data_IF_239096624365
#
_entry.id   IF_239096624365
#
_cell.length_a   1.000
_cell.length_b   1.000
_cell.length_c   1.000
_cell.angle_alpha   90.00
_cell.angle_beta   90.00
_cell.angle_gamma   90.00
#
_symmetry.space_group_name_H-M   'P 1'
#
loop_
_entity.id
_entity.type
_entity.pdbx_description
1 polymer ?
#
# COMPACT_ATOMS: atom_id res chain seq x y z
N UNK A 1 8.13 -4.22 17.43
CA UNK A 1 6.83 -5.15 17.99
C UNK A 1 6.20 -3.79 17.19
N UNK A 2 4.74 -4.06 17.42
CA UNK A 2 3.28 -3.29 16.74
C UNK A 2 3.04 -2.94 17.94
N UNK A 3 1.97 -2.36 17.63
CA UNK A 3 0.67 -1.68 18.45
C UNK A 3 -0.29 -2.92 18.95
N UNK A 4 -0.68 -2.83 20.43
CA UNK A 4 -1.74 -4.28 20.93
C UNK A 4 -0.62 -5.23 21.09
N UNK A 5 0.91 -4.82 20.54
CA UNK A 5 1.68 -6.38 21.17
C UNK A 5 2.16 -6.77 22.52
N UNK A 6 2.03 -7.72 23.12
CA UNK A 6 2.20 -8.10 24.41
C UNK A 6 4.03 -8.51 24.42
N UNK A 7 4.54 -7.62 25.61
CA UNK A 7 6.15 -7.51 25.48
C UNK A 7 6.27 -8.18 27.11
N UNK A 8 7.00 -9.30 26.92
CA UNK A 8 7.06 -9.75 28.85
C UNK A 8 8.99 -8.82 28.93
N UNK A 9 8.99 -8.24 29.42
CA UNK A 9 10.43 -8.24 30.16
C UNK A 9 10.90 -9.03 31.19
N UNK A 10 11.81 -9.30 31.37
CA UNK A 10 12.79 -9.91 32.06
C UNK A 10 13.72 -9.00 33.15
N UNK A 11 13.05 -9.11 33.93
CA UNK A 11 14.30 -8.17 35.81
C UNK A 11 15.12 -9.24 36.02
N UNK A 12 16.21 -9.10 36.18
CA UNK A 12 17.82 -10.00 37.00
C UNK A 12 18.38 -9.10 38.07
N UNK A 13 18.09 -9.37 39.19
CA UNK A 13 19.08 -8.50 40.00
C UNK A 13 20.22 -9.56 40.48
N UNK A 14 21.20 -9.10 40.24
CA UNK A 14 22.55 -9.39 40.89
C UNK A 14 23.08 -9.11 42.33
N UNK A 15 23.66 -9.74 43.00
CA UNK A 15 24.35 -9.53 43.86
C UNK A 15 26.10 -9.37 43.69
N UNK A 16 26.80 -8.00 43.50
CA UNK A 16 27.78 -7.74 43.61
C UNK A 16 28.71 -7.45 44.81
N UNK A 17 28.00 -7.23 45.98
CA UNK A 17 28.47 -7.37 47.31
C UNK A 17 29.51 -8.79 47.73
N UNK A 18 29.72 -8.53 49.09
CA UNK A 18 30.43 -9.33 49.39
C UNK A 18 29.60 -9.59 50.71
N UNK A 19 28.56 -9.30 50.84
CA UNK A 19 27.50 -10.05 51.78
C UNK A 19 25.95 -10.52 50.95
N UNK A 20 25.73 -11.78 51.53
CA UNK A 20 24.43 -12.26 51.02
C UNK A 20 23.11 -11.07 51.45
N UNK A 21 22.23 -10.89 50.44
CA UNK A 21 21.28 -9.94 50.46
C UNK A 21 19.87 -10.51 49.79
N UNK A 22 18.94 -9.09 50.15
CA UNK A 22 17.21 -9.53 49.23
C UNK A 22 17.22 -8.02 48.48
N UNK A 23 16.38 -8.12 46.96
CA UNK A 23 15.63 -7.14 46.37
C UNK A 23 14.84 -7.29 47.06
N UNK A 24 14.52 -6.30 48.43
CA UNK A 24 12.97 -6.24 49.39
C UNK A 24 11.61 -5.41 48.18
N UNK A 25 12.14 -4.67 47.48
CA UNK A 25 11.15 -4.24 46.40
C UNK A 25 11.64 -3.58 45.34
N UNK A 26 11.00 -4.00 43.85
CA UNK A 26 11.57 -3.37 42.75
C UNK A 26 10.32 -2.71 41.83
N UNK A 27 10.45 -1.78 41.36
CA UNK A 27 9.77 -0.94 40.51
C UNK A 27 9.94 -0.70 39.49
N UNK A 28 9.48 -0.26 38.54
CA UNK A 28 9.08 -0.40 36.98
C UNK A 28 8.52 0.42 36.55
N UNK A 29 9.04 1.12 35.59
CA UNK A 29 8.29 2.59 35.33
C UNK A 29 8.05 2.83 34.08
N UNK A 30 7.03 2.35 33.49
CA UNK A 30 5.86 1.99 32.33
C UNK A 30 5.92 3.87 31.61
N UNK A 31 6.84 4.06 30.46
CA UNK A 31 6.45 4.74 29.70
C UNK A 31 4.97 4.79 28.63
N UNK A 32 4.43 5.89 28.53
CA UNK A 32 2.97 6.69 28.21
C UNK A 32 2.59 5.60 27.42
N UNK A 33 3.52 5.30 25.88
CA UNK A 33 3.15 3.84 25.42
C UNK A 33 3.11 2.41 25.97
N UNK A 34 3.24 2.24 27.03
CA UNK A 34 3.20 1.04 27.62
C UNK A 34 1.84 0.93 28.77
N UNK A 35 1.27 0.12 28.85
CA UNK A 35 0.30 -0.31 29.76
C UNK A 35 0.37 -1.72 30.60
N UNK A 36 0.15 -1.93 31.94
CA UNK A 36 0.22 -2.97 32.58
C UNK A 36 -0.58 -3.98 31.94
N UNK A 37 -0.60 -5.31 32.37
CA UNK A 37 -1.36 -6.24 31.66
C UNK A 37 -1.61 -6.80 33.17
N UNK A 38 -2.93 -6.47 33.44
CA UNK A 38 -3.33 -7.19 34.99
C UNK A 38 -4.09 -8.16 34.63
N UNK A 39 -3.38 -9.31 34.95
CA UNK A 39 -3.82 -10.87 34.19
C UNK A 39 -2.81 -11.74 35.54
N UNK A 40 -3.66 -12.88 35.51
CA UNK A 40 -2.62 -14.12 36.25
C UNK A 40 -0.81 -14.11 36.13
N UNK A 41 -0.65 -13.64 35.36
CA UNK A 41 0.44 -13.91 35.15
C UNK A 41 1.63 -12.51 35.98
N UNK A 42 1.40 -11.16 35.84
CA UNK A 42 1.70 -10.70 36.79
C UNK A 42 1.51 -10.68 37.87
N UNK A 43 0.38 -10.88 38.95
CA UNK A 43 -0.55 -10.95 39.70
C UNK A 43 0.53 -12.67 40.67
N UNK A 44 0.89 -13.27 39.78
CA UNK A 44 1.49 -14.60 40.30
C UNK A 44 3.07 -13.84 40.81
N UNK A 45 3.63 -13.28 39.79
CA UNK A 45 4.67 -12.12 40.72
C UNK A 45 4.84 -11.42 41.55
N UNK A 46 3.08 -11.03 41.94
CA UNK A 46 2.49 -9.92 43.08
C UNK A 46 3.27 -8.47 42.15
N UNK A 47 2.71 -7.99 41.50
CA UNK A 47 3.11 -6.67 40.65
C UNK A 47 1.84 -6.15 41.17
N UNK A 48 1.73 -4.96 41.30
CA UNK A 48 0.55 -3.86 41.69
C UNK A 48 1.17 -2.74 40.89
N UNK A 49 0.15 -2.08 40.13
CA UNK A 49 0.48 -0.37 39.46
C UNK A 49 -0.72 0.26 40.48
N UNK A 50 -0.21 1.40 39.99
CA UNK A 50 0.23 3.07 40.85
C UNK A 50 -1.26 3.54 39.93
N UNK A 51 -1.75 4.58 41.13
CA UNK A 51 -3.23 4.94 40.39
C UNK A 51 -3.38 5.75 38.93
N UNK A 52 -1.91 6.30 38.81
CA UNK A 52 -1.54 6.92 37.23
C UNK A 52 -1.34 5.59 35.99
N UNK A 53 -1.09 4.44 36.69
CA UNK A 53 -0.44 3.54 35.64
C UNK A 53 0.87 3.49 35.26
N UNK A 54 1.47 4.57 35.35
CA UNK A 54 2.54 4.84 35.44
C UNK A 54 4.41 3.81 35.83
N UNK A 55 3.30 3.45 37.27
CA UNK A 55 4.68 3.13 38.28
C UNK A 55 4.12 1.49 38.55
N UNK A 56 4.76 0.45 38.49
CA UNK A 56 4.41 -0.95 38.78
C UNK A 56 5.88 -1.09 39.98
N UNK A 57 5.15 -2.15 41.36
CA UNK A 57 6.08 -2.45 41.79
C UNK A 57 5.55 -3.67 42.38
N UNK A 58 6.72 -4.40 43.07
CA UNK A 58 6.74 -5.71 43.33
C UNK A 58 7.73 -6.24 44.31
N UNK A 59 6.95 -7.26 45.74
CA UNK A 59 8.24 -7.16 46.83
C UNK A 59 8.32 -9.29 46.46
N UNK A 60 8.26 -9.53 45.63
CA UNK A 60 8.31 -10.94 44.65
C UNK A 60 9.62 -11.22 45.37
N UNK A 61 10.57 -10.99 45.39
CA UNK A 61 12.35 -11.01 45.50
C UNK A 61 12.40 -10.85 47.30
N UNK A 62 11.43 -10.62 47.53
CA UNK A 62 11.65 -9.78 49.23
C UNK A 62 12.51 -11.35 50.27
N UNK A 63 11.85 -12.08 50.08
CA UNK A 63 12.66 -13.59 50.58
C UNK A 63 12.96 -14.60 49.53
N UNK A 64 13.61 -13.93 48.70
CA UNK A 64 14.75 -14.34 47.67
C UNK A 64 16.13 -14.39 48.05
N UNK A 65 16.52 -14.57 48.98
CA UNK A 65 18.23 -14.64 48.83
C UNK A 65 19.00 -14.58 47.85
N UNK A 66 20.17 -13.77 47.84
CA UNK A 66 20.48 -13.59 46.65
C UNK A 66 22.48 -13.77 47.03
N UNK A 67 22.93 -14.63 46.85
CA UNK A 67 24.30 -15.04 47.56
C UNK A 67 25.10 -13.77 47.12
N UNK A 68 26.30 -13.51 47.54
CA UNK A 68 27.18 -12.99 47.75
C UNK A 68 28.07 -13.26 46.70
N UNK A 69 28.89 -12.24 45.58
CA UNK A 69 29.83 -12.34 44.88
C UNK A 69 30.98 -13.73 45.49
N UNK A 70 31.21 -14.55 44.50
CA UNK A 70 32.37 -15.40 44.73
C UNK A 70 33.30 -15.38 44.17
N UNK A 71 34.60 -14.49 44.12
CA UNK A 71 35.80 -14.72 43.88
C UNK A 71 36.27 -15.85 43.49
N UNK A 72 36.54 -15.75 42.02
CA UNK A 72 37.44 -16.90 41.47
C UNK A 72 39.29 -16.49 41.39
N UNK A 73 39.84 -17.58 42.42
CA UNK A 73 40.98 -17.69 42.01
C UNK A 73 41.78 -18.20 40.91
N UNK A 74 42.35 -17.47 39.86
CA UNK A 74 42.75 -18.36 38.62
C UNK A 74 44.19 -18.36 39.20
N UNK A 75 45.30 -19.01 39.80
CA UNK A 75 46.58 -18.64 39.78
C UNK A 75 47.29 -18.41 38.54
N UNK A 76 46.79 -18.60 37.50
CA UNK A 76 47.66 -17.94 36.31
C UNK A 76 47.26 -16.47 35.68
N UNK A 77 45.93 -16.03 35.72
CA UNK A 77 46.01 -14.92 35.20
C UNK A 77 45.74 -13.86 35.88
N UNK A 78 45.97 -12.75 35.91
CA UNK A 78 46.08 -11.59 37.39
C UNK A 78 44.85 -10.65 37.23
N UNK A 79 43.97 -11.06 36.48
CA UNK A 79 42.11 -10.89 36.12
C UNK A 79 41.50 -11.90 37.13
N UNK A 80 40.77 -10.81 38.48
CA UNK A 80 40.28 -11.02 39.26
C UNK A 80 39.01 -11.18 38.51
N UNK A 81 38.15 -12.71 38.45
CA UNK A 81 36.81 -12.92 38.33
C UNK A 81 36.08 -13.11 39.13
N UNK A 82 34.47 -12.28 38.58
CA UNK A 82 33.77 -12.95 39.63
C UNK A 82 32.77 -13.71 39.46
N UNK A 83 31.99 -14.87 40.29
CA UNK A 83 30.55 -15.32 39.94
C UNK A 83 29.61 -14.73 40.53
N UNK A 84 28.74 -13.94 40.09
CA UNK A 84 27.52 -13.61 40.90
C UNK A 84 25.96 -14.73 40.81
N UNK A 85 25.76 -14.45 41.88
CA UNK A 85 24.17 -15.07 42.00
C UNK A 85 23.00 -13.91 41.73
N UNK A 86 21.71 -14.43 40.93
CA UNK A 86 20.88 -13.81 40.78
C UNK A 86 19.73 -14.23 41.37
N UNK A 87 18.44 -13.29 40.95
CA UNK A 87 17.17 -13.49 40.82
C UNK A 87 16.44 -12.83 39.56
N UNK A 88 15.63 -13.28 39.06
CA UNK A 88 14.84 -12.87 38.25
C UNK A 88 12.86 -12.41 38.72
N UNK A 89 12.68 -12.01 38.17
CA UNK A 89 11.16 -11.31 38.29
C UNK A 89 10.62 -10.68 37.15
N UNK A 90 10.09 -11.59 36.05
CA UNK A 90 9.28 -11.03 34.39
C UNK A 90 8.16 -10.38 35.33
N UNK A 91 8.04 -9.30 34.09
CA UNK A 91 6.70 -8.23 34.12
C UNK A 91 6.06 -8.47 32.23
N UNK A 92 5.00 -8.68 32.30
CA UNK A 92 3.98 -7.89 31.23
C UNK A 92 3.63 -6.90 30.94
N UNK A 93 3.75 -6.45 29.65
CA UNK A 93 2.89 -4.90 29.42
C UNK A 93 2.98 -5.73 28.05
N UNK A 94 1.95 -4.44 27.90
CA UNK A 94 0.88 -4.41 26.26
C UNK A 94 1.47 -3.02 25.57
N UNK A 95 1.86 -2.44 24.83
CA UNK A 95 1.82 -2.02 23.84
C UNK A 95 0.56 -1.12 22.94
N UNK A 96 0.48 0.65 23.83
CA UNK A 96 -0.76 0.70 23.62
C UNK A 96 -1.14 0.87 22.00
N UNK A 97 -2.13 1.19 21.46
CA UNK A 97 -2.24 1.58 20.16
C UNK A 97 -2.34 2.80 20.09
N UNK A 98 -1.84 3.57 20.59
CA UNK A 98 -1.63 4.98 20.48
C UNK A 98 0.15 5.37 20.66
N UNK A 99 0.90 4.28 20.09
CA UNK A 99 2.01 4.79 20.42
C UNK A 99 2.56 4.50 18.69
N UNK A 100 3.62 5.53 18.55
CA UNK A 100 3.82 5.90 16.78
C UNK A 100 4.89 4.61 16.33
N UNK A 101 4.71 4.57 15.80
CA UNK A 101 5.64 3.97 14.56
C UNK A 101 6.89 4.92 14.21
N UNK A 102 7.92 3.90 14.34
CA UNK A 102 9.02 4.05 14.39
C UNK A 102 9.79 4.73 15.88
N UNK A 103 8.40 5.00 16.88
CA UNK A 103 8.94 5.31 18.10
C UNK A 103 9.47 4.57 18.99
N UNK A 104 10.51 4.61 19.67
CA UNK A 104 11.49 3.88 20.65
C UNK A 104 10.97 3.82 22.12
N UNK A 105 9.96 2.84 22.49
CA UNK A 105 10.08 2.91 23.74
C UNK A 105 10.77 1.96 24.97
N UNK A 106 11.43 3.18 25.97
CA UNK A 106 12.13 2.77 26.96
C UNK A 106 11.45 2.79 28.18
N UNK A 107 11.73 1.41 28.83
CA UNK A 107 11.10 0.69 30.01
C UNK A 107 12.80 0.69 31.20
N UNK A 108 12.08 1.39 32.11
CA UNK A 108 13.32 1.61 32.96
C UNK A 108 12.66 1.11 34.44
N UNK A 109 13.75 -0.10 34.95
CA UNK A 109 12.88 -0.77 36.32
C UNK A 109 14.24 -0.37 37.14
N UNK A 110 13.92 -0.41 38.64
CA UNK A 110 15.03 0.25 39.77
C UNK A 110 14.87 -0.59 41.21
N UNK A 111 15.35 -1.02 41.76
CA UNK A 111 15.79 -1.82 42.97
C UNK A 111 15.62 -0.08 44.22
N UNK A 112 14.39 -0.67 44.90
CA UNK A 112 13.81 0.44 45.55
C UNK A 112 14.15 0.27 46.86
N UNK A 113 14.32 -0.81 47.24
CA UNK A 113 14.57 -1.19 48.80
C UNK A 113 15.89 -2.90 48.50
N UNK A 114 17.00 -2.35 49.40
CA UNK A 114 17.72 -3.59 49.89
C UNK A 114 17.76 -3.86 51.06
N UNK A 115 17.64 -5.08 51.66
CA UNK A 115 17.91 -5.94 52.76
C UNK A 115 19.31 -6.82 52.78
N UNK A 116 20.18 -7.11 53.90
CA UNK A 116 21.04 -7.90 54.20
C UNK A 116 20.35 -9.06 55.03
N UNK A 117 21.56 -9.83 54.95
CA UNK A 117 21.09 -11.10 55.26
C UNK A 117 20.30 -11.55 56.40
N UNK A 118 20.14 -10.36 57.58
CA UNK A 118 19.78 -10.50 58.89
C UNK A 118 18.25 -9.43 58.41
N UNK A 119 17.63 -9.45 57.31
CA UNK A 119 16.59 -8.71 57.01
C UNK A 119 16.58 -7.29 57.45
N UNK A 120 17.72 -6.73 57.47
CA UNK A 120 17.96 -4.83 57.82
C UNK A 120 17.65 -4.30 56.49
N UNK A 121 17.92 -2.87 56.84
CA UNK A 121 18.06 -1.90 55.38
C UNK A 121 19.68 -2.11 55.59
N UNK A 122 19.80 -1.91 54.22
CA UNK A 122 21.53 -1.69 54.04
C UNK A 122 21.50 -0.81 53.10
N UNK A 123 22.76 0.08 53.13
CA UNK A 123 23.04 0.82 51.90
C UNK A 123 23.81 -0.02 50.59
N UNK A 124 23.63 0.13 49.88
CA UNK A 124 24.78 -0.28 48.49
C UNK A 124 25.60 0.66 48.66
N UNK A 125 26.66 -0.14 48.06
CA UNK A 125 28.26 0.47 47.58
C UNK A 125 28.23 1.69 46.85
N UNK A 126 27.51 1.67 45.68
CA UNK A 126 27.72 2.49 44.94
C UNK A 126 25.74 3.30 43.77
N UNK A 127 24.81 2.63 45.05
CA UNK A 127 23.81 3.04 44.08
C UNK A 127 22.81 3.45 45.04
N UNK A 128 21.86 4.50 45.08
CA UNK A 128 20.85 5.41 45.99
C UNK A 128 19.38 4.47 45.56
N UNK A 129 18.79 4.15 47.08
CA UNK A 129 17.50 3.82 46.69
C UNK A 129 16.67 4.72 46.13
N UNK A 130 15.47 4.47 44.72
CA UNK A 130 14.70 4.93 44.44
C UNK A 130 15.17 6.63 43.87
N UNK A 131 16.35 6.83 43.40
CA UNK A 131 16.46 8.21 43.15
C UNK A 131 16.14 7.98 42.04
N UNK A 132 15.85 6.56 40.65
CA UNK A 132 15.55 6.75 39.46
C UNK A 132 14.82 8.24 39.17
N UNK A 133 15.11 9.29 38.44
CA UNK A 133 14.69 10.46 38.12
C UNK A 133 13.87 10.37 36.65
N UNK A 134 12.89 10.27 36.42
CA UNK A 134 12.38 9.40 34.98
C UNK A 134 12.23 11.13 34.00
N UNK A 135 13.12 11.00 33.14
CA UNK A 135 12.95 12.04 31.81
C UNK A 135 11.63 12.55 31.51
N UNK A 136 11.42 13.23 31.79
CA UNK A 136 9.80 13.45 30.70
C UNK A 136 9.94 12.65 29.73
N UNK A 137 8.85 11.92 29.29
CA UNK A 137 8.49 11.51 27.80
C UNK A 137 9.33 11.78 26.25
N UNK A 138 8.87 12.92 26.40
CA UNK A 138 10.25 13.23 25.25
C UNK A 138 11.41 13.13 25.01
N UNK A 139 12.17 12.76 26.26
CA UNK A 139 13.75 12.45 26.40
C UNK A 139 13.50 10.61 26.51
N UNK A 140 12.82 9.71 26.82
CA UNK A 140 13.11 8.34 27.04
C UNK A 140 13.53 8.07 25.92
N UNK A 141 13.21 8.20 24.73
CA UNK A 141 13.86 7.59 23.52
C UNK A 141 15.35 7.96 23.49
N UNK A 142 15.91 9.02 24.41
CA UNK A 142 17.96 9.07 24.11
C UNK A 142 18.06 8.41 26.15
N UNK A 143 17.30 7.89 26.89
CA UNK A 143 17.81 7.31 27.58
C UNK A 143 18.78 6.39 27.46
N UNK A 144 19.96 6.73 28.12
CA UNK A 144 21.29 5.92 27.76
C UNK A 144 21.85 5.86 29.33
N UNK A 145 22.02 4.41 29.82
CA UNK A 145 22.53 4.15 30.68
C UNK A 145 24.63 4.04 30.92
N UNK A 146 24.91 3.93 32.14
CA UNK A 146 26.43 4.87 31.97
C UNK A 146 27.09 3.39 31.76
N UNK A 147 26.91 3.00 30.50
CA UNK A 147 28.11 1.84 29.64
C UNK A 147 29.28 2.55 29.47
N UNK A 148 29.67 3.80 29.47
CA UNK A 148 30.81 4.72 29.05
C UNK A 148 31.55 4.65 30.36
N UNK A 149 31.50 4.29 31.89
CA UNK A 149 31.45 5.50 32.85
C UNK A 149 31.67 6.37 33.18
N UNK A 150 30.71 6.93 32.77
CA UNK A 150 30.73 8.50 33.38
C UNK A 150 29.61 8.58 34.14
N UNK A 151 29.49 9.12 35.12
CA UNK A 151 28.27 8.84 36.58
C UNK A 151 26.76 10.00 35.73
N UNK A 152 25.98 9.21 35.68
CA UNK A 152 24.60 10.15 35.22
C UNK A 152 24.24 9.95 36.25
N UNK A 153 23.62 10.79 36.94
CA UNK A 153 22.67 10.67 38.35
C UNK A 153 21.41 10.35 38.14
N UNK A 154 21.26 9.21 38.65
CA UNK A 154 19.63 8.29 38.74
C UNK A 154 20.21 7.15 37.42
N UNK A 155 21.25 6.82 36.83
CA UNK A 155 21.34 5.85 36.24
C UNK A 155 23.08 4.76 37.54
N UNK A 156 22.29 4.52 38.33
CA UNK A 156 23.45 3.74 38.53
C UNK A 156 23.21 1.90 38.30
N UNK A 157 23.80 0.86 39.00
CA UNK A 157 23.95 -0.34 38.83
C UNK A 157 22.97 -1.08 39.33
N UNK A 158 21.82 -0.47 40.02
CA UNK A 158 20.80 -0.91 40.70
C UNK A 158 19.18 -0.23 39.58
N UNK A 159 19.95 0.41 38.45
CA UNK A 159 18.30 0.61 37.67
C UNK A 159 18.94 0.39 36.33
N UNK A 160 18.26 0.23 35.45
CA UNK A 160 18.05 -0.58 33.95
C UNK A 160 17.17 -0.73 33.05
N UNK A 161 17.14 -0.41 31.78
CA UNK A 161 16.38 -0.15 31.11
C UNK A 161 16.00 -0.96 29.50
N UNK A 162 15.20 -1.10 29.25
CA UNK A 162 15.45 -2.03 28.15
C UNK A 162 14.49 -1.35 26.82
N UNK A 163 14.71 -1.21 25.44
CA UNK A 163 13.97 -0.78 24.52
C UNK A 163 13.50 -1.62 23.32
N UNK A 164 12.22 -1.18 23.08
CA UNK A 164 11.62 -1.79 21.90
C UNK A 164 11.34 -0.45 20.68
N UNK A 165 11.27 -1.05 19.94
CA UNK A 165 10.79 0.07 18.73
C UNK A 165 9.44 -0.42 18.19
N UNK A 166 8.66 0.82 17.50
CA UNK A 166 7.20 -0.10 16.94
C UNK A 166 7.95 0.75 15.47
N UNK A 167 7.43 -1.21 14.95
CA UNK A 167 7.56 -1.16 13.15
C UNK A 167 6.20 -0.64 12.80
N UNK A 168 6.77 0.11 11.44
CA UNK A 168 5.48 0.72 10.90
C UNK A 168 4.97 -0.47 10.07
N UNK A 169 3.72 -1.13 9.81
CA UNK A 169 2.99 -1.57 8.51
C UNK A 169 2.65 -0.79 7.65
N UNK A 170 2.46 -0.99 6.07
CA UNK A 170 2.98 0.06 5.14
C UNK A 170 2.73 -1.16 3.78
N UNK A 171 1.50 -1.30 3.34
CA UNK A 171 1.25 -1.76 2.32
C UNK A 171 1.16 -0.54 0.94
N UNK A 172 1.34 -0.63 -0.17
CA UNK A 172 1.26 0.32 -1.12
C UNK A 172 1.16 -0.60 -2.68
N UNK A 173 0.21 0.09 -3.03
CA UNK A 173 -0.54 -0.31 -4.29
C UNK A 173 0.12 0.29 -5.85
N UNK A 174 0.34 -0.78 -6.55
CA UNK A 174 1.16 0.33 -7.58
C UNK A 174 0.06 -0.18 -9.12
N UNK A 175 -0.64 0.12 -9.84
CA UNK A 175 -1.08 -0.27 -10.97
C UNK A 175 -0.38 0.14 -12.28
N UNK A 176 -0.48 -0.21 -13.15
CA UNK A 176 -0.08 -0.07 -14.69
C UNK A 176 -0.76 -1.26 -15.46
N UNK A 177 -0.55 -0.53 -16.88
CA UNK A 177 -1.06 -1.20 -17.82
C UNK A 177 0.34 -2.12 -18.69
N UNK A 178 -0.11 -3.37 -19.09
CA UNK A 178 0.99 -4.21 -19.46
C UNK A 178 0.85 -4.22 -20.89
N UNK A 179 -0.22 -4.69 -21.33
CA UNK A 179 -0.23 -4.78 -22.68
C UNK A 179 -1.68 -4.38 -23.00
N UNK A 180 -1.48 -3.95 -24.51
CA UNK A 180 -3.17 -3.40 -25.14
C UNK A 180 -2.80 -4.39 -26.61
N UNK A 181 -3.69 -5.06 -26.51
CA UNK A 181 -4.09 -5.71 -27.84
C UNK A 181 -4.93 -5.46 -28.41
N UNK A 182 -4.34 -5.04 -29.58
CA UNK A 182 -4.98 -3.74 -30.78
C UNK A 182 -5.60 -4.97 -31.83
N UNK A 183 -7.53 -4.84 -31.49
CA UNK A 183 -8.11 -5.81 -32.39
C UNK A 183 -8.57 -5.62 -33.57
N UNK A 184 -8.24 -4.41 -34.16
CA UNK A 184 -8.29 -3.86 -35.86
C UNK A 184 -6.68 -4.07 -36.05
N UNK A 185 -5.74 -4.46 -35.35
CA UNK A 185 -4.42 -4.44 -36.39
C UNK A 185 -4.19 -5.98 -36.00
N UNK A 186 -4.78 -6.90 -35.31
CA UNK A 186 -4.03 -8.18 -34.53
C UNK A 186 -2.65 -8.02 -33.90
N UNK A 187 -2.33 -7.11 -32.89
CA UNK A 187 -1.30 -6.64 -32.95
C UNK A 187 -1.23 -6.29 -31.53
N UNK A 188 -0.27 -7.03 -30.51
CA UNK A 188 -0.04 -6.46 -29.23
C UNK A 188 0.59 -5.71 -28.95
N UNK A 189 0.43 -4.48 -27.69
CA UNK A 189 1.61 -3.98 -27.89
C UNK A 189 2.38 -4.04 -26.04
N UNK A 190 3.05 -4.16 -25.94
CA UNK A 190 3.74 -4.32 -24.13
C UNK A 190 4.14 -2.68 -23.99
N UNK A 191 4.19 -2.85 -22.64
CA UNK A 191 4.21 -1.73 -21.31
C UNK A 191 5.11 -2.09 -20.67
N UNK A 192 6.44 -2.33 -20.66
CA UNK A 192 7.11 -2.93 -19.59
C UNK A 192 8.27 -1.81 -19.26
N UNK A 193 8.15 -0.79 -19.66
CA UNK A 193 8.60 0.19 -19.10
C UNK A 193 7.77 1.22 -17.55
N UNK A 194 6.22 0.64 -17.72
CA UNK A 194 5.21 1.30 -16.38
C UNK A 194 5.83 0.50 -15.40
N UNK A 195 6.29 0.28 -15.10
CA UNK A 195 6.45 -1.03 -13.85
C UNK A 195 7.11 0.10 -12.65
N UNK A 196 6.42 0.67 -11.68
CA UNK A 196 7.26 1.37 -10.59
C UNK A 196 8.28 1.04 -9.82
N UNK A 197 9.24 1.93 -10.13
CA UNK A 197 10.70 1.28 -10.12
C UNK A 197 11.07 1.89 -8.83
N UNK A 198 11.88 1.85 -7.92
CA UNK A 198 12.29 1.67 -6.60
C UNK A 198 13.16 2.76 -6.63
N UNK A 199 12.98 4.15 -5.78
CA UNK A 199 13.23 5.46 -6.14
C UNK A 199 14.44 5.48 -4.76
N UNK A 200 15.58 4.92 -5.23
CA UNK A 200 17.21 4.97 -5.14
C UNK A 200 17.55 6.73 -4.25
N UNK A 201 16.92 7.43 -5.12
CA UNK A 201 16.90 8.55 -4.05
C UNK A 201 16.75 9.13 -3.02
N UNK A 202 15.22 8.69 -2.89
CA UNK A 202 14.61 9.25 -1.92
C UNK A 202 15.08 8.15 -0.35
N UNK A 203 16.29 7.50 -0.35
CA UNK A 203 15.84 6.97 0.84
C UNK A 203 16.05 7.26 2.45
N UNK A 204 15.34 8.83 2.20
CA UNK A 204 15.46 8.84 3.78
C UNK A 204 13.60 9.89 3.73
N UNK A 205 12.85 9.24 2.84
CA UNK A 205 11.97 9.62 2.65
C UNK A 205 11.19 7.83 2.87
N UNK A 206 9.86 7.69 3.71
CA UNK A 206 8.92 6.29 3.73
C UNK A 206 9.00 5.78 2.17
N UNK A 207 8.91 6.43 1.10
CA UNK A 207 8.73 5.80 -0.44
C UNK A 207 9.42 5.28 -0.78
N UNK A 208 9.21 3.99 -0.72
CA UNK A 208 10.37 3.34 -1.74
C UNK A 208 10.29 2.76 -2.91
N UNK A 209 8.96 3.40 -3.93
CA UNK A 209 8.93 3.12 -5.34
C UNK A 209 8.53 4.67 -5.68
N UNK A 210 9.62 4.71 -6.91
CA UNK A 210 8.82 6.24 -7.62
C UNK A 210 7.87 6.29 -8.56
N UNK A 211 6.00 6.61 -8.52
CA UNK A 211 5.07 6.68 -9.44
C UNK A 211 5.93 6.86 -10.68
N UNK A 212 5.18 6.09 -11.21
CA UNK A 212 5.35 6.07 -13.40
C UNK A 212 4.00 7.48 -13.42
N UNK A 213 4.85 8.71 -13.68
CA UNK A 213 3.71 9.70 -14.23
C UNK A 213 2.90 9.60 -15.45
N UNK A 214 1.82 8.64 -14.90
CA UNK A 214 0.36 8.49 -15.76
C UNK A 214 0.09 9.29 -16.80
N UNK A 215 0.11 10.84 -16.27
CA UNK A 215 -0.47 11.66 -17.06
C UNK A 215 0.67 12.48 -17.87
N UNK A 216 1.38 12.20 -18.19
CA UNK A 216 2.14 12.43 -18.89
C UNK A 216 2.71 11.27 -20.65
N UNK A 217 1.70 10.00 -20.19
CA UNK A 217 2.10 8.94 -21.18
C UNK A 217 0.73 8.13 -21.11
N UNK A 218 -0.42 8.79 -21.77
CA UNK A 218 -1.17 8.36 -21.84
C UNK A 218 -1.63 7.16 -22.78
N UNK A 219 -1.50 5.53 -22.73
CA UNK A 219 -1.72 4.84 -24.07
C UNK A 219 -2.71 5.20 -24.59
N UNK A 220 -2.90 5.33 -26.25
CA UNK A 220 -4.23 5.20 -27.15
C UNK A 220 -4.43 3.90 -27.28
N UNK A 221 -6.18 3.79 -27.39
CA UNK A 221 -6.93 2.61 -27.52
C UNK A 221 -8.12 3.19 -28.89
N UNK A 222 -8.28 1.62 -29.20
CA UNK A 222 -9.51 2.42 -29.84
C UNK A 222 -10.69 1.10 -29.59
N UNK A 223 -11.87 1.26 -30.04
CA UNK A 223 -13.11 0.55 -29.71
C UNK A 223 -12.78 -1.02 -29.36
N UNK A 224 -12.76 -2.15 -28.85
CA UNK A 224 -12.82 -3.49 -28.55
C UNK A 224 -11.34 -3.15 -28.36
N UNK A 225 -10.44 -2.94 -28.19
CA UNK A 225 -9.19 -2.97 -27.95
C UNK A 225 -9.53 -4.03 -26.06
N UNK A 226 -8.32 -4.81 -26.01
CA UNK A 226 -8.24 -5.31 -25.25
C UNK A 226 -7.25 -5.02 -24.27
N UNK A 227 -7.10 -4.11 -22.96
CA UNK A 227 -6.19 -4.16 -22.41
C UNK A 227 -5.64 -4.83 -20.99
N UNK A 228 -4.88 -5.32 -21.10
CA UNK A 228 -4.14 -5.72 -19.41
C UNK A 228 -3.58 -5.04 -18.46
N UNK A 229 -4.07 -5.00 -17.20
CA UNK A 229 -3.39 -4.32 -16.07
C UNK A 229 -2.78 -5.05 -14.97
N UNK A 230 -1.91 -4.89 -14.64
CA UNK A 230 -0.95 -5.21 -13.54
C UNK A 230 -1.56 -4.40 -12.42
N UNK A 231 -1.40 -5.35 -11.15
CA UNK A 231 -1.66 -4.58 -9.75
C UNK A 231 -0.93 -5.34 -9.52
N UNK A 232 0.22 -4.31 -8.39
CA UNK A 232 1.07 -4.94 -7.75
C UNK A 232 0.89 -4.11 -6.12
N UNK A 233 0.98 -5.22 -5.00
CA UNK A 233 0.44 -4.78 -3.82
C UNK A 233 2.21 -5.02 -3.29
N UNK A 234 3.03 -3.75 -2.91
CA UNK A 234 4.21 -4.06 -2.13
C UNK A 234 4.42 -3.26 -0.79
N UNK A 235 5.45 -3.55 0.05
CA UNK A 235 5.48 -3.45 1.74
C UNK A 235 6.51 -2.52 1.34
N UNK A 236 6.48 -1.78 1.80
CA UNK A 236 7.09 -0.32 2.37
C UNK A 236 7.51 -0.13 3.49
N UNK A 237 6.40 -1.05 4.62
CA UNK A 237 6.78 -0.80 5.88
C UNK A 237 8.01 -2.03 6.34
N UNK A 238 7.95 -2.06 7.68
CA UNK A 238 9.26 -3.08 8.40
C UNK A 238 8.47 -4.02 8.77
N UNK A 239 7.27 -4.49 8.53
CA UNK A 239 6.53 -5.80 9.10
C UNK A 239 6.04 -6.40 7.98
N UNK A 240 6.22 -7.75 7.85
CA UNK A 240 5.87 -8.52 6.59
C UNK A 240 3.98 -8.73 6.36
N UNK A 241 3.91 -8.18 5.65
CA UNK A 241 1.74 -7.69 5.29
C UNK A 241 1.36 -8.74 4.25
N UNK A 242 0.10 -8.83 4.43
CA UNK A 242 -0.58 -9.54 3.22
C UNK A 242 -1.75 -8.36 3.00
N UNK A 243 -2.50 -8.44 1.53
CA UNK A 243 -3.64 -7.87 1.38
C UNK A 243 -4.35 -9.03 1.22
N UNK A 244 -5.39 -8.51 1.74
CA UNK A 244 -6.63 -9.75 1.65
C UNK A 244 -7.06 -9.52 0.77
N UNK A 245 -7.50 -8.28 0.56
CA UNK A 245 -8.75 -8.40 -0.77
C UNK A 245 -7.79 -6.91 -1.92
N UNK A 246 -7.64 -7.44 -3.36
CA UNK A 246 -7.37 -6.31 -4.11
C UNK A 246 -8.43 -5.69 -4.52
N UNK A 247 -9.42 -4.79 -4.87
CA UNK A 247 -10.37 -4.30 -5.40
C UNK A 247 -9.78 -3.23 -6.82
N UNK A 248 -11.00 -3.27 -7.74
CA UNK A 248 -11.00 -2.49 -9.00
C UNK A 248 -12.34 -2.35 -9.41
N UNK A 249 -12.08 -0.98 -9.40
CA UNK A 249 -13.51 -0.35 -9.74
C UNK A 249 -12.88 0.02 -11.43
N UNK A 250 -14.14 -0.34 -12.43
CA UNK A 250 -14.40 -0.38 -13.62
C UNK A 250 -15.05 0.88 -13.86
N UNK A 251 -14.08 2.02 -14.47
CA UNK A 251 -15.05 3.20 -15.47
C UNK A 251 -16.12 2.89 -16.86
N UNK A 252 -16.85 3.48 -16.62
CA UNK A 252 -17.75 3.47 -18.07
C UNK A 252 -17.35 3.08 -19.50
N UNK A 253 -16.30 3.27 -19.50
CA UNK A 253 -15.98 2.74 -20.92
C UNK A 253 -14.81 1.53 -20.81
N UNK A 254 -15.70 0.85 -19.91
CA UNK A 254 -14.33 -0.49 -20.26
C UNK A 254 -15.25 -1.65 -19.61
N UNK A 255 -14.85 -2.55 -19.80
CA UNK A 255 -15.90 -3.65 -19.92
C UNK A 255 -14.58 -5.28 -18.73
N UNK A 256 -15.53 -6.05 -18.41
CA UNK A 256 -14.58 -6.79 -17.59
C UNK A 256 -14.64 -7.81 -18.09
N UNK A 257 -14.33 -8.71 -18.62
CA UNK A 257 -14.03 -9.92 -20.06
C UNK A 257 -13.94 -11.07 -18.87
N UNK A 258 -14.97 -11.99 -18.08
CA UNK A 258 -15.29 -12.95 -17.10
C UNK A 258 -14.75 -13.96 -18.09
N UNK A 259 -14.70 -14.27 -19.71
CA UNK A 259 -14.06 -15.79 -20.03
C UNK A 259 -12.82 -15.64 -20.63
N UNK A 260 -11.78 -14.23 -19.63
CA UNK A 260 -10.70 -14.03 -20.39
C UNK A 260 -9.54 -14.99 -19.20
N UNK A 261 -9.07 -16.01 -19.44
CA UNK A 261 -8.08 -16.76 -18.48
C UNK A 261 -7.16 -15.86 -17.70
N UNK A 262 -6.75 -14.88 -18.05
CA UNK A 262 -6.18 -13.53 -16.61
C UNK A 262 -6.71 -13.78 -15.14
N UNK A 263 -8.41 -13.39 -16.18
CA UNK A 263 -9.39 -13.34 -15.15
C UNK A 263 -9.82 -14.49 -14.42
N UNK A 264 -9.97 -15.25 -14.61
CA UNK A 264 -10.25 -16.80 -14.25
C UNK A 264 -8.70 -16.94 -13.22
N UNK A 265 -7.88 -17.19 -13.39
CA UNK A 265 -6.56 -17.15 -12.63
C UNK A 265 -6.35 -16.95 -11.48
N UNK A 266 -7.10 -15.34 -11.38
CA UNK A 266 -6.85 -14.47 -10.44
C UNK A 266 -7.98 -14.40 -10.00
N UNK A 267 -9.21 -15.04 -9.79
CA UNK A 267 -10.39 -15.12 -9.13
C UNK A 267 -10.87 -14.27 -9.21
N UNK A 268 -11.14 -13.26 -9.52
CA UNK A 268 -11.96 -11.77 -9.17
C UNK A 268 -13.45 -12.77 -9.62
N UNK A 269 -13.82 -11.86 -8.63
CA UNK A 269 -15.57 -11.42 -8.02
C UNK A 269 -16.36 -10.05 -8.67
N UNK A 270 -17.23 -9.86 -8.88
CA UNK A 270 -18.22 -9.05 -9.13
C UNK A 270 -18.93 -9.07 -7.97
N UNK A 271 -19.08 -7.38 -7.53
CA UNK A 271 -20.13 -7.01 -6.21
C UNK A 271 -20.31 -5.96 -5.64
N UNK A 272 -21.75 -5.86 -5.62
CA UNK A 272 -22.27 -4.38 -5.23
C UNK A 272 -22.32 -4.09 -3.80
N UNK A 273 -22.42 -3.01 -3.52
CA UNK A 273 -22.82 -2.50 -1.88
C UNK A 273 -24.18 -3.03 -1.51
N UNK A 274 -24.24 -3.05 -0.34
CA UNK A 274 -24.71 -3.94 0.26
C UNK A 274 -24.99 -3.72 2.25
N UNK A 275 -25.71 -4.00 3.07
CA UNK A 275 -25.47 -3.67 4.49
C UNK A 275 -25.19 -4.95 5.22
N UNK A 276 -24.77 -4.67 6.46
CA UNK A 276 -24.08 -5.64 7.06
C UNK A 276 -25.28 -6.43 7.68
N UNK A 277 -26.47 -6.34 7.42
CA UNK A 277 -27.31 -7.38 8.48
C UNK A 277 -27.67 -8.18 7.09
N UNK A 278 -27.22 -8.50 5.98
CA UNK A 278 -27.27 -9.34 4.98
C UNK A 278 -26.39 -10.51 5.35
N UNK A 279 -26.93 -11.56 5.36
CA UNK A 279 -26.46 -13.20 5.40
C UNK A 279 -25.04 -13.40 4.54
N UNK A 280 -25.29 -12.98 3.14
CA UNK A 280 -24.34 -12.90 2.78
C UNK A 280 -23.38 -12.13 2.08
N UNK A 281 -23.00 -11.07 2.65
CA UNK A 281 -21.96 -9.84 2.62
C UNK A 281 -21.11 -9.83 2.83
N UNK A 282 -19.77 -9.77 2.35
CA UNK A 282 -18.81 -9.99 2.80
C UNK A 282 -18.42 -8.47 3.27
N UNK A 283 -17.31 -8.24 3.99
CA UNK A 283 -16.82 -7.03 4.54
C UNK A 283 -15.58 -6.95 3.61
N UNK A 284 -15.08 -5.96 2.83
CA UNK A 284 -13.90 -5.09 2.09
C UNK A 284 -13.71 -3.91 2.55
N UNK A 285 -12.56 -3.59 3.29
CA UNK A 285 -12.75 -2.59 4.10
C UNK A 285 -13.60 -2.12 5.36
N UNK A 286 -14.28 -0.82 4.87
CA UNK A 286 -15.07 -0.70 5.88
C UNK A 286 -16.04 -1.25 5.47
N UNK A 287 -16.68 -0.98 4.32
CA UNK A 287 -17.90 -1.56 3.43
C UNK A 287 -18.50 -2.76 3.87
N UNK A 288 -19.46 -2.89 2.99
CA UNK A 288 -20.27 -4.34 3.10
C UNK A 288 -20.81 -4.29 1.52
N UNK A 289 -20.28 -5.82 1.10
CA UNK A 289 -20.74 -6.60 -0.45
C UNK A 289 -21.88 -7.46 -0.65
N UNK A 290 -22.40 -7.86 -2.03
CA UNK A 290 -22.92 -8.93 -1.82
C UNK A 290 -22.57 -9.27 -3.37
N UNK A 291 -21.48 -10.31 -3.29
CA UNK A 291 -21.58 -10.85 -4.78
C UNK A 291 -22.22 -11.22 -5.59
N UNK A 292 -22.78 -11.02 -6.86
CA UNK A 292 -23.34 -10.80 -7.72
C UNK A 292 -22.52 -11.34 -9.09
N UNK A 293 -23.31 -11.80 -10.19
CA UNK A 293 -23.49 -12.68 -11.59
C UNK A 293 -22.14 -11.16 -12.15
N UNK A 294 -21.41 -11.71 -12.98
CA UNK A 294 -20.86 -10.54 -14.10
C UNK A 294 -21.44 -9.82 -15.01
N UNK A 295 -23.23 -10.52 -14.98
CA UNK A 295 -23.67 -9.50 -16.32
C UNK A 295 -25.02 -8.74 -15.29
N UNK A 296 -24.63 -8.66 -13.82
CA UNK A 296 -25.26 -7.78 -13.46
C UNK A 296 -25.34 -6.64 -13.66
N UNK A 297 -26.12 -5.26 -13.79
CA UNK A 297 -25.98 -4.18 -13.98
C UNK A 297 -25.74 -3.06 -12.57
N UNK A 298 -25.71 -4.02 -11.83
CA UNK A 298 -25.26 -3.40 -10.19
C UNK A 298 -23.99 -3.31 -9.43
N UNK A 299 -23.51 -4.14 -10.60
CA UNK A 299 -22.10 -4.52 -10.03
C UNK A 299 -21.34 -2.67 -9.61
N UNK A 300 -20.89 -2.48 -8.85
CA UNK A 300 -19.96 -1.56 -8.25
C UNK A 300 -18.46 -1.47 -8.09
N UNK A 301 -18.25 -2.59 -7.61
CA UNK A 301 -16.80 -3.35 -7.84
C UNK A 301 -16.64 -4.63 -8.20
N UNK A 302 -15.40 -4.56 -8.78
CA UNK A 302 -14.55 -5.94 -8.68
C UNK A 302 -13.41 -6.55 -7.74
N UNK A 303 -13.53 -7.57 -7.13
CA UNK A 303 -12.55 -7.94 -6.19
C UNK A 303 -11.73 -9.11 -5.88
N UNK A 304 -10.61 -9.44 -5.63
CA UNK A 304 -9.94 -10.94 -5.50
C UNK A 304 -9.41 -10.98 -3.93
N UNK A 305 -9.59 -11.84 -4.16
CA UNK A 305 -8.63 -12.45 -2.87
C UNK A 305 -7.35 -13.09 -2.88
N UNK A 306 -7.18 -13.06 -4.20
CA UNK A 306 -5.87 -14.06 -4.71
C UNK A 306 -4.55 -13.73 -3.98
N UNK A 307 -4.35 -12.90 -2.93
CA UNK A 307 -3.36 -12.68 -2.54
C UNK A 307 -3.46 -13.28 -0.69
N UNK A 308 -4.70 -13.41 -0.52
CA UNK A 308 -4.52 -13.47 1.01
C UNK A 308 -4.18 -14.62 1.44
N UNK A 309 -3.24 -15.23 1.17
CA UNK A 309 -2.58 -16.63 1.95
C UNK A 309 -1.07 -16.12 0.90
N UNK A 310 -0.59 -15.12 0.70
CA UNK A 310 0.88 -14.39 -0.02
C UNK A 310 1.34 -13.45 1.29
N UNK A 311 2.40 -13.54 1.79
CA UNK A 311 3.27 -12.90 2.69
C UNK A 311 4.20 -11.92 2.09
N UNK A 312 3.55 -10.78 1.98
CA UNK A 312 4.84 -9.50 1.08
C UNK A 312 5.63 -9.12 2.39
N UNK A 313 6.94 -10.03 1.95
CA UNK A 313 8.14 -9.46 3.12
C UNK A 313 8.40 -7.47 3.30
N UNK A 314 8.76 -7.71 4.37
CA UNK A 314 9.08 -6.17 5.07
C UNK A 314 10.32 -5.87 4.18
N UNK A 315 10.53 -4.66 3.30
CA UNK A 315 11.27 -4.54 2.85
C UNK A 315 12.60 -4.06 4.05
N UNK A 316 14.08 -4.57 3.55
CA UNK A 316 14.80 -4.78 4.58
C UNK A 316 16.03 -3.35 3.87
N UNK A 317 15.95 -2.94 3.15
CA UNK A 317 16.84 -1.91 2.71
C UNK A 317 17.67 -1.91 1.64
N UNK A 318 17.80 -3.22 0.96
CA UNK A 318 18.85 -3.75 -0.09
C UNK A 318 17.87 -4.60 -1.11
N UNK A 319 18.18 -4.40 -2.19
CA UNK A 319 17.59 -5.28 -3.62
C UNK A 319 16.40 -5.22 -3.53
N UNK A 320 15.59 -5.71 -4.41
CA UNK A 320 14.18 -5.51 -4.90
C UNK A 320 13.24 -5.63 -3.71
N UNK A 321 12.03 -4.82 -3.70
CA UNK A 321 10.99 -5.16 -3.25
C UNK A 321 10.30 -5.74 -3.12
N UNK A 322 9.76 -7.03 -2.17
CA UNK A 322 8.86 -8.13 -2.18
C UNK A 322 7.18 -7.68 -2.73
N UNK A 323 6.62 -7.84 -3.50
CA UNK A 323 5.04 -7.73 -3.66
C UNK A 323 4.16 -8.94 -4.27
N UNK A 324 3.63 -8.99 -4.07
CA UNK A 324 2.28 -9.39 -4.75
C UNK A 324 1.72 -9.12 -5.93
N UNK A 325 1.23 -10.04 -7.03
CA UNK A 325 0.73 -9.59 -8.25
C UNK A 325 -0.50 -10.43 -8.72
N UNK A 326 -1.65 -9.16 -9.12
CA UNK A 326 -2.71 -9.91 -9.62
C UNK A 326 -2.73 -9.06 -10.86
N UNK A 327 -3.28 -9.73 -11.91
CA UNK A 327 -3.59 -9.12 -13.38
C UNK A 327 -5.64 -9.20 -13.59
N UNK A 328 -5.85 -8.12 -13.93
CA UNK A 328 -6.85 -7.83 -14.99
C UNK A 328 -7.07 -7.54 -16.44
N UNK A 329 -7.69 -8.15 -16.70
CA UNK A 329 -8.06 -8.09 -18.47
C UNK A 329 -9.51 -6.86 -18.49
N UNK A 330 -9.54 -6.27 -19.56
CA UNK A 330 -11.01 -5.41 -19.53
C UNK A 330 -10.84 -5.14 -21.27
N UNK A 331 -11.73 -4.93 -22.00
CA UNK A 331 -12.54 -4.67 -23.23
C UNK A 331 -12.60 -2.62 -23.45
N UNK A 332 -12.39 -2.62 -24.42
CA UNK A 332 -12.48 -0.79 -24.38
C UNK A 332 -14.11 -1.08 -25.14
N UNK A 333 -15.03 -0.87 -24.51
CA UNK A 333 -16.53 -0.15 -25.43
C UNK A 333 -16.45 0.43 -26.24
N UNK A 334 -17.18 0.31 -26.91
CA UNK A 334 -17.75 1.46 -27.84
C UNK A 334 -18.61 2.33 -27.45
N UNK A 335 -18.22 3.69 -27.34
CA UNK A 335 -19.03 4.68 -27.12
C UNK A 335 -20.87 4.41 -26.70
N UNK A 336 -21.07 3.82 -27.95
CA UNK A 336 -22.87 3.58 -27.91
C UNK A 336 -23.05 2.60 -27.45
N UNK A 337 -22.40 1.88 -26.41
CA UNK A 337 -22.52 1.02 -25.14
C UNK A 337 -22.88 0.87 -24.41
N UNK A 338 -22.42 2.36 -23.54
CA UNK A 338 -23.05 3.17 -22.30
C UNK A 338 -23.80 3.92 -22.31
N UNK A 339 -24.23 3.92 -21.56
CA UNK A 339 -25.62 4.37 -21.37
C UNK A 339 -25.94 5.63 -21.52
N UNK A 340 -27.18 5.58 -21.87
CA UNK A 340 -27.59 7.30 -22.51
C UNK A 340 -27.26 7.93 -21.19
N UNK A 341 -27.10 8.97 -21.19
CA UNK A 341 -26.66 9.87 -19.75
C UNK A 341 -25.54 9.58 -18.81
N UNK A 342 -24.92 8.39 -19.29
CA UNK A 342 -23.33 8.16 -18.42
C UNK A 342 -22.42 9.04 -19.40
N UNK A 343 -21.64 9.28 -18.78
CA UNK A 343 -19.96 10.25 -18.84
C UNK A 343 -18.83 9.08 -19.45
N UNK A 344 -18.83 8.97 -20.79
CA UNK A 344 -18.03 7.64 -21.25
C UNK A 344 -16.16 8.30 -20.70
N UNK A 345 -15.97 7.21 -19.54
CA UNK A 345 -14.51 7.40 -19.27
C UNK A 345 -14.10 5.95 -18.61
N UNK A 346 -12.44 6.39 -19.14
CA UNK A 346 -11.56 5.05 -19.16
C UNK A 346 -10.31 5.14 -18.10
N UNK A 347 -10.93 6.16 -17.03
CA UNK A 347 -9.93 6.01 -15.51
C UNK A 347 -10.09 4.95 -14.91
N UNK A 348 -9.03 3.64 -15.16
CA UNK A 348 -9.26 2.98 -14.12
C UNK A 348 -8.81 2.63 -12.60
N UNK A 349 -9.48 2.36 -11.81
CA UNK A 349 -8.50 2.51 -10.10
C UNK A 349 -8.57 1.42 -9.93
N UNK A 350 -7.66 0.89 -8.87
CA UNK A 350 -7.74 0.05 -7.64
C UNK A 350 -7.19 0.35 -6.77
N UNK A 351 -7.47 -0.34 -5.34
CA UNK A 351 -7.42 -0.58 -3.87
C UNK A 351 -6.83 -1.37 -3.46
N UNK A 352 -5.57 -1.60 -2.75
CA UNK A 352 -6.36 -2.61 -0.96
C UNK A 352 -7.40 -2.38 -0.57
N UNK A 353 -7.98 -3.23 -0.91
CA UNK A 353 -9.56 -3.75 -0.38
C UNK A 353 -9.82 -3.59 1.03
N UNK A 354 -8.36 -4.62 1.75
CA UNK A 354 -8.75 -4.59 3.04
C UNK A 354 -7.07 -5.57 3.12
N UNK A 355 -6.30 -5.77 4.30
CA UNK A 355 -4.97 -6.18 4.58
C UNK A 355 -4.74 -6.89 6.29
N UNK A 356 -3.89 -7.47 6.78
CA UNK A 356 -4.05 -8.21 7.56
C UNK A 356 -2.98 -7.00 9.18
N UNK A 357 -2.89 -6.13 8.75
CA UNK A 357 -2.10 -4.72 9.35
C UNK A 357 -3.30 -3.36 10.14
N UNK A 358 -2.38 -2.54 10.33
CA UNK A 358 -2.86 -0.84 10.81
C UNK A 358 -2.18 -0.78 10.13
N UNK A 359 -2.05 -0.21 8.91
CA UNK A 359 -1.48 0.78 8.11
C UNK A 359 -1.79 2.32 8.94
N UNK A 360 -0.55 3.25 8.55
CA UNK A 360 -0.45 4.26 9.16
C UNK A 360 -0.89 5.44 8.24
N UNK A 361 -0.82 5.28 7.10
CA UNK A 361 -0.97 6.55 5.91
C UNK A 361 -2.01 6.00 5.00
N UNK A 362 -2.65 4.88 4.88
CA UNK A 362 -3.68 4.24 3.97
C UNK A 362 -4.72 3.62 4.94
N UNK A 363 -6.11 3.83 4.22
CA UNK A 363 -7.19 3.49 4.77
C UNK A 363 -8.24 2.01 3.91
N UNK A 364 -7.13 0.72 3.96
CA UNK A 364 -8.20 0.05 2.96
C UNK A 364 -9.31 0.08 2.79
N UNK A 365 -10.04 0.03 1.66
CA UNK A 365 -11.02 0.16 1.17
C UNK A 365 -11.85 1.16 1.35
N UNK A 366 -11.55 2.34 1.90
CA UNK A 366 -12.39 3.60 2.02
C UNK A 366 -12.79 4.29 0.73
N UNK A 367 -12.16 3.94 -0.35
CA UNK A 367 -12.44 4.73 -1.62
C UNK A 367 -11.77 6.02 -2.05
N UNK A 368 -10.98 6.24 -0.75
CA UNK A 368 -9.92 8.00 -1.19
C UNK A 368 -9.62 7.98 -2.84
N UNK A 369 -8.89 9.44 -2.64
CA UNK A 369 -8.51 9.67 -3.84
C UNK A 369 -7.20 9.68 -4.22
N UNK A 370 -7.02 8.53 -5.20
CA UNK A 370 -5.39 8.15 -5.67
C UNK A 370 -4.13 9.17 -4.91
N UNK A 371 -4.50 10.24 -4.38
CA UNK A 371 -3.51 11.74 -4.06
C UNK A 371 -3.05 11.61 -3.13
N UNK A 372 -4.25 11.06 -2.04
CA UNK A 372 -4.13 10.99 -0.91
C UNK A 372 -3.18 10.40 -0.01
N UNK A 373 -3.67 8.92 -0.77
CA UNK A 373 -2.96 7.74 -0.01
C UNK A 373 -2.65 6.73 -1.02
N UNK A 374 -1.07 5.76 -0.84
CA UNK A 374 -0.52 4.85 -1.58
C UNK A 374 -1.02 3.63 -1.89
N UNK A 375 -2.08 3.13 -0.89
CA UNK A 375 -2.93 2.06 -1.58
C UNK A 375 -4.03 2.18 -2.29
N UNK A 376 -4.04 2.79 -2.93
CA UNK A 376 -4.84 3.93 -4.11
C UNK A 376 -4.07 3.84 -5.80
N UNK A 377 -4.40 2.95 -6.84
CA UNK A 377 -3.77 4.06 -7.77
C UNK A 377 -4.47 3.78 -9.26
N UNK A 378 -3.91 4.64 -9.87
CA UNK A 378 -4.58 4.46 -11.71
C UNK A 378 -4.32 4.65 -12.54
N UNK A 379 -4.59 4.07 -13.63
CA UNK A 379 -4.21 4.05 -14.90
C UNK A 379 -5.50 5.18 -16.02
N UNK A 380 -4.75 5.35 -16.46
CA UNK A 380 -5.69 6.28 -17.51
C UNK A 380 -5.57 5.88 -18.98
N UNK A 381 -6.62 5.74 -20.08
CA UNK A 381 -6.46 5.65 -21.44
C UNK A 381 -7.08 6.52 -22.24
N UNK A 382 -6.87 7.13 -23.60
CA UNK A 382 -7.17 7.65 -24.61
C UNK A 382 -7.89 6.90 -25.20
N UNK A 383 -9.32 6.79 -25.98
CA UNK A 383 -9.90 6.36 -26.87
C UNK A 383 -9.74 7.45 -28.03
N UNK A 384 -9.22 6.63 -29.19
CA UNK A 384 -9.08 7.40 -30.72
C UNK A 384 -9.80 7.06 -31.60
N UNK A 385 -10.09 7.72 -32.18
CA UNK A 385 -11.36 7.09 -33.21
C UNK A 385 -10.75 7.02 -35.21
N UNK A 386 -11.01 5.90 -35.55
CA UNK A 386 -11.11 6.23 -37.06
C UNK A 386 -12.22 5.97 -37.94
N UNK A 387 -11.94 7.09 -38.77
CA UNK A 387 -12.93 7.72 -39.32
C UNK A 387 -12.36 8.33 -40.95
N UNK A 388 -12.32 7.45 -41.83
CA UNK A 388 -12.54 7.81 -43.28
C UNK A 388 -13.80 7.94 -43.76
N UNK A 389 -13.51 9.59 -44.14
CA UNK A 389 -14.87 10.06 -44.94
C UNK A 389 -14.57 10.18 -46.71
N UNK A 390 -15.51 9.05 -47.73
CA UNK A 390 -15.17 9.94 -49.04
C UNK A 390 -16.30 11.19 -49.47
N UNK A 391 -15.32 11.43 -50.43
CA UNK A 391 -16.07 12.72 -51.39
C UNK A 391 -16.13 12.47 -52.79
N UNK A 392 -16.89 13.02 -53.48
CA UNK A 392 -16.66 12.49 -55.19
C UNK A 392 -17.44 13.98 -55.44
N UNK A 393 -16.78 14.10 -56.27
CA UNK A 393 -17.36 15.52 -57.18
C UNK A 393 -17.05 15.17 -58.97
N UNK A 394 -17.95 16.02 -59.66
CA UNK A 394 -18.03 15.78 -60.79
C UNK A 394 -16.76 17.51 -61.66
N UNK A 395 -15.37 16.84 -62.11
CA UNK A 395 -14.53 18.17 -62.30
C UNK A 395 -14.70 18.54 -63.44
N UNK A 396 -15.01 17.93 -64.67
CA UNK A 396 -15.69 18.05 -66.14
C UNK A 396 -16.37 17.74 -66.52
N UNK A 397 -17.13 18.65 -67.54
CA UNK A 397 -18.55 17.85 -68.53
C UNK A 397 -17.33 18.06 -70.07
N UNK A 398 -17.84 16.47 -70.48
CA UNK A 398 -16.68 16.45 -71.76
C UNK A 398 -17.74 16.43 -72.86
N UNK A 399 -18.50 17.22 -73.63
CA UNK A 399 -19.09 17.09 -75.10
C UNK A 399 -18.35 16.49 -76.10
N UNK A 400 -18.74 15.26 -77.20
CA UNK A 400 -18.52 15.08 -78.15
C UNK A 400 -19.62 15.34 -79.25
N UNK A 401 -19.49 15.90 -80.27
CA UNK A 401 -20.20 16.28 -81.26
C UNK A 401 -19.48 16.27 -82.38
N UNK A 402 -19.82 14.98 -83.35
CA UNK A 402 -19.09 15.57 -84.62
C UNK A 402 -17.82 14.82 -84.56
N UNK A 403 -17.08 14.28 -83.87
CA UNK A 403 -15.47 14.30 -83.25
C UNK A 403 -14.80 15.73 -82.91
N UNK A 404 -15.60 16.24 -82.44
CA UNK A 404 -15.08 17.77 -81.67
C UNK A 404 -15.42 17.55 -80.72
N UNK A 405 -14.50 17.73 -79.77
CA UNK A 405 -14.55 17.66 -78.01
C UNK A 405 -14.75 19.53 -77.77
N UNK A 406 -15.59 19.16 -76.32
CA UNK A 406 -15.52 20.43 -75.71
C UNK A 406 -15.64 19.79 -74.25
N UNK A 407 -14.84 20.47 -73.61
CA UNK A 407 -14.46 20.07 -72.13
C UNK A 407 -14.55 21.88 -71.28
N UNK A 408 -15.63 21.34 -69.87
CA UNK A 408 -16.54 22.48 -69.58
C UNK A 408 -15.53 22.13 -68.04
N UNK A 409 -14.95 23.02 -67.41
CA UNK A 409 -14.89 22.60 -66.27
C UNK A 409 -16.11 23.23 -65.16
N UNK A 410 -16.45 22.43 -64.39
CA UNK A 410 -17.65 22.02 -63.47
C UNK A 410 -17.51 23.47 -62.28
N UNK A 411 -16.00 23.78 -62.12
CA UNK A 411 -16.21 24.15 -60.45
C UNK A 411 -16.16 23.90 -59.32
N UNK A 412 -16.68 22.78 -59.29
CA UNK A 412 -17.35 21.85 -57.96
C UNK A 412 -16.20 21.25 -57.40
N UNK A 413 -16.60 21.54 -56.30
CA UNK A 413 -15.05 21.04 -55.09
C UNK A 413 -15.40 19.64 -53.91
N UNK A 414 -15.29 19.37 -53.47
CA UNK A 414 -15.37 18.35 -52.35
C UNK A 414 -16.22 18.41 -51.64
N UNK A 415 -16.48 19.63 -51.21
CA UNK A 415 -16.79 20.27 -50.03
C UNK A 415 -18.66 20.89 -50.17
N UNK A 416 -18.80 20.97 -51.61
CA UNK A 416 -19.84 21.53 -52.22
C UNK A 416 -20.93 20.71 -52.03
N UNK A 417 -22.24 21.39 -52.06
CA UNK A 417 -23.49 21.33 -52.00
C UNK A 417 -23.68 20.07 -52.43
N UNK A 418 -24.05 18.84 -52.07
CA UNK A 418 -24.62 17.31 -53.02
C UNK A 418 -25.63 17.49 -53.60
N UNK A 419 -26.70 17.87 -53.71
CA UNK A 419 -27.58 18.90 -54.49
C UNK A 419 -27.01 19.22 -55.45
N UNK A 420 -26.35 20.21 -55.92
CA UNK A 420 -25.62 20.75 -57.14
C UNK A 420 -25.97 19.83 -57.70
N UNK A 421 -26.11 20.08 -59.21
CA UNK A 421 -26.08 19.54 -60.26
C UNK A 421 -24.98 20.05 -61.31
N UNK A 422 -24.54 18.97 -61.90
CA UNK A 422 -23.80 19.83 -63.24
C UNK A 422 -24.84 19.42 -64.58
N UNK A 423 -24.65 20.82 -65.19
CA UNK A 423 -25.65 21.03 -66.22
C UNK A 423 -25.21 20.86 -67.60
N UNK A 424 -25.49 20.10 -68.45
CA UNK A 424 -24.55 20.08 -70.01
C UNK A 424 -25.74 20.79 -71.02
N UNK A 425 -25.80 21.44 -72.25
CA UNK A 425 -26.26 22.23 -73.22
C UNK A 425 -26.46 21.50 -74.00
N UNK A 426 -27.26 20.86 -74.80
CA UNK A 426 -26.96 20.00 -75.89
C UNK A 426 -28.00 20.54 -77.16
N UNK A 427 -27.74 20.32 -78.31
CA UNK A 427 -28.53 20.69 -79.23
C UNK A 427 -29.89 19.61 -79.70
N UNK A 428 -30.93 20.25 -79.68
CA UNK A 428 -31.99 18.97 -79.45
C UNK A 428 -31.96 18.29 -80.78
N UNK A 429 -31.63 18.78 -81.78
CA UNK A 429 -31.61 18.03 -83.00
C UNK A 429 -30.78 16.95 -83.93
N UNK A 430 -29.60 17.00 -82.48
CA UNK A 430 -28.55 16.47 -82.55
C UNK A 430 -27.99 15.26 -81.73
N UNK A 431 -28.93 14.78 -80.82
CA UNK A 431 -28.78 13.81 -79.62
C UNK A 431 -28.26 12.51 -79.99
N UNK A 432 -28.22 11.84 -81.19
CA UNK A 432 -28.02 10.41 -81.46
C UNK A 432 -26.41 10.75 -82.01
N UNK A 433 -26.03 12.06 -82.12
CA UNK A 433 -24.70 12.27 -82.66
C UNK A 433 -23.82 12.93 -81.91
N UNK A 434 -23.86 13.04 -80.50
CA UNK A 434 -23.17 13.93 -79.22
C UNK A 434 -23.35 12.54 -78.11
N UNK A 435 -21.72 12.44 -77.28
CA UNK A 435 -21.53 11.69 -76.46
C UNK A 435 -21.42 12.45 -75.36
N UNK A 436 -21.83 12.08 -74.05
CA UNK A 436 -21.29 13.08 -72.73
C UNK A 436 -20.94 12.54 -71.88
N UNK A 437 -19.31 12.91 -71.59
CA UNK A 437 -18.71 11.71 -70.67
C UNK A 437 -18.54 13.23 -69.68
N UNK A 438 -18.11 12.32 -67.96
CA UNK A 438 -18.29 13.09 -66.54
C UNK A 438 -16.91 12.57 -66.13
N UNK A 439 -16.09 13.52 -65.70
CA UNK A 439 -15.04 13.06 -64.93
C UNK A 439 -14.92 13.52 -63.42
N UNK A 440 -15.34 12.46 -62.86
CA UNK A 440 -15.00 12.39 -61.63
C UNK A 440 -14.15 12.76 -60.58
N UNK A 441 -13.78 13.25 -59.73
CA UNK A 441 -13.02 13.44 -58.40
C UNK A 441 -13.26 12.56 -57.41
N UNK A 442 -12.60 10.86 -57.11
CA UNK A 442 -13.27 10.57 -55.82
C UNK A 442 -12.05 11.32 -54.93
N UNK A 443 -12.50 11.54 -53.63
CA UNK A 443 -11.00 11.88 -52.48
C UNK A 443 -11.48 11.01 -51.07
N UNK A 444 -10.72 10.47 -50.91
CA UNK A 444 -10.51 9.43 -49.09
C UNK A 444 -9.85 10.59 -48.39
N UNK A 445 -10.13 10.53 -47.51
CA UNK A 445 -10.08 11.75 -46.53
C UNK A 445 -9.83 10.87 -44.99
N UNK A 446 -8.91 10.87 -44.46
CA UNK A 446 -9.11 10.36 -42.50
C UNK A 446 -9.62 11.71 -41.99
N UNK A 447 -10.74 11.50 -41.62
CA UNK A 447 -10.88 12.54 -40.53
C UNK A 447 -10.97 12.13 -39.09
N UNK A 448 -10.59 10.99 -38.66
CA UNK A 448 -9.89 10.03 -37.53
C UNK A 448 -8.58 10.73 -36.79
N UNK A 449 -8.53 10.13 -35.76
CA UNK A 449 -7.01 10.21 -34.79
C UNK A 449 -6.68 9.37 -35.35
N UNK A 450 -6.49 8.02 -36.23
CA UNK A 450 -5.93 7.14 -36.76
C UNK A 450 -5.93 6.81 -38.32
#
# INVERSE_FOLDING_TARGET
VKKNDIVVYMLRVYNEGEIDGYAAEIKDHLPSNLEFVDGDFNKQYGWTVSEDGRTVTTKYLENAKINKAVKNENPTTPEKTYTLSYKEVPIMCKVKDTAKTDEKITNIADITKYLDEDKKSVIDRDSEENNVKLPNDNNLPNYKDNETGDYIPGQEDDDDFEKVIIKKFDLALRKQIVSINHTYAEKETAYNDRYAKLDTDKKQTNTIYDYYDVESNIPTVVENDVVKYSIRVYNEGKIDGTATWVTDILPSGLEYLKDNEVNKKYGWKAFKESSADNENAVKIGEKYYEEVDFDSKEITLYATDYLKDTTIKAYTGEGEASYGEVFMATRVKAKKEVAEGTEYKLRNIAEIGDDNGDDEDSVPGDGSEWKDQDDVDIEDLKLVEFDLALRKWVTQAIVIENGKQTVTETGHQPYDDPEQVVKVELHRKKLNQVTVKFKYSIRVINEGDI
#
